data_IF_200269386474
#
_entry.id   IF_200269386474
#
_cell.length_a   1.000
_cell.length_b   1.000
_cell.length_c   1.000
_cell.angle_alpha   90.00
_cell.angle_beta   90.00
_cell.angle_gamma   90.00
#
_symmetry.space_group_name_H-M   'P 1'
#
loop_
_entity.id
_entity.type
_entity.pdbx_description
1 polymer ?
#
# COMPACT_ATOMS: atom_id res chain seq x y z
N UNK A 1 -26.61 -11.66 14.23
CA UNK A 1 -27.75 -12.18 14.34
C UNK A 1 -27.93 -12.58 15.70
N UNK A 2 -29.80 -12.75 16.35
CA UNK A 2 -29.11 -13.13 17.82
C UNK A 2 -29.85 -14.64 17.28
N UNK A 3 -29.14 -15.34 17.86
CA UNK A 3 -29.26 -17.05 17.91
C UNK A 3 -30.10 -17.21 18.60
N UNK A 4 -30.69 -16.68 19.71
CA UNK A 4 -32.05 -17.49 20.08
C UNK A 4 -33.51 -17.10 20.03
N UNK A 5 -33.69 -15.77 18.55
CA UNK A 5 -34.82 -15.52 18.04
C UNK A 5 -35.23 -16.83 16.74
N UNK A 6 -34.06 -17.25 15.70
CA UNK A 6 -33.56 -17.52 14.91
C UNK A 6 -33.12 -19.18 14.78
N UNK A 7 -32.45 -19.33 15.52
CA UNK A 7 -31.86 -20.79 15.83
C UNK A 7 -30.36 -20.65 15.28
N UNK A 8 -29.68 -21.52 16.43
CA UNK A 8 -28.14 -21.79 16.58
C UNK A 8 -27.46 -21.95 14.92
N UNK A 9 -28.13 -22.94 13.98
CA UNK A 9 -27.81 -23.21 12.70
C UNK A 9 -28.15 -22.34 11.62
N UNK A 10 -29.36 -21.12 12.09
CA UNK A 10 -29.69 -20.49 11.33
C UNK A 10 -28.85 -19.62 10.53
N UNK A 11 -28.69 -19.07 12.10
CA UNK A 11 -27.68 -18.00 12.62
C UNK A 11 -26.45 -18.40 12.11
N UNK A 12 -25.77 -19.25 12.41
CA UNK A 12 -24.35 -19.63 11.73
C UNK A 12 -24.37 -19.39 10.14
N UNK A 13 -25.17 -20.20 9.45
CA UNK A 13 -25.19 -20.12 7.67
C UNK A 13 -25.60 -18.59 7.31
N UNK A 14 -26.41 -17.81 8.11
CA UNK A 14 -26.42 -16.99 7.14
C UNK A 14 -25.24 -15.25 7.59
N UNK A 15 -24.13 -15.78 8.96
CA UNK A 15 -23.49 -15.46 9.13
C UNK A 15 -22.01 -15.85 8.48
N UNK A 16 -22.10 -17.02 8.46
CA UNK A 16 -21.31 -17.24 6.93
C UNK A 16 -21.64 -16.82 5.58
N UNK A 17 -22.43 -16.75 5.03
CA UNK A 17 -22.89 -15.94 3.81
C UNK A 17 -22.77 -14.43 4.27
N UNK A 18 -22.53 -13.93 5.00
CA UNK A 18 -22.52 -12.49 5.06
C UNK A 18 -21.07 -12.07 5.25
N UNK A 19 -20.19 -12.93 5.76
CA UNK A 19 -18.72 -12.65 5.58
C UNK A 19 -18.47 -13.14 4.45
N UNK A 20 -18.92 -14.18 3.61
CA UNK A 20 -18.54 -14.56 2.02
C UNK A 20 -19.04 -13.25 1.25
N UNK A 21 -20.27 -12.77 1.29
CA UNK A 21 -20.89 -11.88 0.28
C UNK A 21 -20.09 -10.43 0.56
N UNK A 22 -19.70 -9.97 1.51
CA UNK A 22 -19.80 -8.55 1.84
C UNK A 22 -17.80 -8.34 1.69
N UNK A 23 -17.40 -7.24 1.32
CA UNK A 23 -16.40 -6.81 1.50
C UNK A 23 -15.65 -5.70 2.61
N UNK A 24 -14.69 -6.38 3.21
CA UNK A 24 -14.50 -5.53 4.47
C UNK A 24 -12.86 -4.45 4.20
N UNK A 25 -13.30 -3.53 4.62
CA UNK A 25 -12.25 -2.50 4.87
C UNK A 25 -11.43 -2.05 6.07
N UNK A 26 -10.08 -2.54 6.15
CA UNK A 26 -8.82 -2.20 6.98
C UNK A 26 -7.66 -1.39 7.10
N UNK A 27 -7.92 -0.59 7.93
CA UNK A 27 -6.54 0.06 8.30
C UNK A 27 -5.64 -0.94 8.29
N UNK A 28 -4.19 0.24 8.56
CA UNK A 28 -3.34 -0.98 8.82
C UNK A 28 -2.71 -0.51 10.61
N UNK A 29 -3.85 -0.72 10.95
CA UNK A 29 -3.69 -0.41 12.71
C UNK A 29 -5.00 -1.51 13.12
N UNK A 30 -4.10 -2.47 14.08
CA UNK A 30 -4.82 -3.59 15.09
C UNK A 30 -6.13 -4.49 14.50
N UNK A 31 -6.60 -3.28 14.01
CA UNK A 31 -8.19 -3.98 13.89
C UNK A 31 -8.48 -5.19 13.09
N UNK A 32 -7.75 -5.38 12.25
CA UNK A 32 -7.40 -6.60 11.23
C UNK A 32 -7.39 -7.43 12.05
N UNK A 33 -6.19 -7.80 13.39
CA UNK A 33 -6.16 -9.49 13.97
C UNK A 33 -7.45 -9.45 14.85
N UNK A 34 -8.04 -8.45 15.25
CA UNK A 34 -8.97 -8.21 16.42
C UNK A 34 -10.22 -8.53 15.80
N UNK A 35 -11.02 -8.40 14.96
CA UNK A 35 -12.09 -7.93 13.84
C UNK A 35 -12.45 -9.61 13.61
N UNK A 36 -11.27 -10.54 13.46
CA UNK A 36 -10.84 -11.37 12.69
C UNK A 36 -10.37 -12.66 13.10
N UNK A 37 -10.08 -12.53 14.29
CA UNK A 37 -10.05 -13.83 15.36
C UNK A 37 -11.02 -14.36 16.29
N UNK A 38 -11.89 -13.29 16.62
CA UNK A 38 -13.18 -13.21 17.38
C UNK A 38 -13.85 -13.50 16.71
N UNK A 39 -14.95 -14.46 17.64
CA UNK A 39 -16.19 -15.09 16.60
C UNK A 39 -17.05 -14.22 18.11
N UNK A 40 -18.00 -12.90 16.92
CA UNK A 40 -18.26 -11.92 17.41
C UNK A 40 -20.11 -12.26 18.19
N UNK A 41 -20.49 -13.66 17.18
CA UNK A 41 -21.80 -14.17 17.40
C UNK A 41 -21.44 -15.13 18.51
N UNK A 42 -20.75 -15.99 18.57
CA UNK A 42 -20.28 -17.12 19.75
C UNK A 42 -21.29 -18.32 19.12
N UNK A 43 -21.44 -18.04 17.43
CA UNK A 43 -21.50 -19.12 16.84
C UNK A 43 -20.59 -20.40 17.07
N UNK A 44 -19.67 -20.36 17.01
CA UNK A 44 -18.36 -21.66 16.59
C UNK A 44 -17.62 -21.08 15.66
N UNK A 45 -17.47 -19.71 14.64
CA UNK A 45 -17.12 -19.37 13.50
C UNK A 45 -15.77 -18.23 13.33
N UNK A 46 -14.73 -18.66 13.07
CA UNK A 46 -13.87 -17.84 12.27
C UNK A 46 -14.37 -16.78 11.38
N UNK A 47 -14.04 -15.32 11.56
CA UNK A 47 -14.49 -14.49 9.84
C UNK A 47 -13.78 -15.26 8.79
N UNK A 48 -12.35 -15.52 9.52
CA UNK A 48 -11.29 -15.92 8.60
C UNK A 48 -11.49 -16.70 7.78
N UNK A 49 -12.32 -17.97 8.36
CA UNK A 49 -12.83 -19.29 7.31
C UNK A 49 -13.49 -18.77 6.26
N UNK A 50 -14.27 -17.37 6.16
CA UNK A 50 -15.22 -16.81 5.20
C UNK A 50 -15.13 -15.60 4.14
N UNK A 51 -14.47 -14.95 4.58
CA UNK A 51 -14.08 -13.28 3.66
C UNK A 51 -13.48 -13.92 2.61
N UNK A 52 -14.32 -13.52 1.68
CA UNK A 52 -13.73 -13.64 0.10
C UNK A 52 -12.98 -12.43 -0.43
N UNK A 53 -13.62 -11.49 -0.17
CA UNK A 53 -13.35 -9.56 -0.61
C UNK A 53 -12.36 -9.02 0.88
N UNK A 54 -11.54 -7.86 1.00
CA UNK A 54 -10.82 -6.91 1.74
C UNK A 54 -10.01 -6.45 0.88
N UNK A 55 -10.04 -5.05 1.60
CA UNK A 55 -9.27 -3.88 1.61
C UNK A 55 -8.33 -3.38 2.56
N UNK A 56 -6.89 -3.41 2.14
CA UNK A 56 -6.18 -2.77 3.02
C UNK A 56 -5.66 -1.79 3.06
N UNK A 57 -5.95 -0.90 3.86
CA UNK A 57 -5.90 0.92 3.63
C UNK A 57 -4.23 1.08 4.11
N UNK A 58 -3.17 1.48 3.57
CA UNK A 58 -1.93 1.81 4.31
C UNK A 58 -1.65 3.28 4.18
N UNK A 59 -1.66 3.89 5.08
CA UNK A 59 -1.81 5.47 5.36
C UNK A 59 0.04 5.89 5.21
N UNK A 60 0.35 6.26 4.67
CA UNK A 60 1.83 6.91 4.80
C UNK A 60 1.84 8.85 4.52
N UNK A 61 2.61 9.68 5.05
CA UNK A 61 2.90 10.87 5.32
C UNK A 61 2.01 11.95 6.02
N UNK A 62 0.60 11.39 6.27
CA UNK A 62 -0.57 12.18 6.42
C UNK A 62 -0.17 12.42 8.26
N UNK A 63 0.54 12.73 9.02
CA UNK A 63 0.96 13.12 10.28
C UNK A 63 0.56 12.29 11.45
N UNK A 64 0.73 10.79 10.93
CA UNK A 64 0.28 9.93 12.04
C UNK A 64 1.34 9.20 12.82
N UNK A 65 2.41 9.46 12.60
CA UNK A 65 3.22 8.34 13.17
C UNK A 65 3.83 8.92 14.01
N UNK A 66 3.26 8.94 15.43
CA UNK A 66 3.75 9.13 16.64
C UNK A 66 5.17 8.45 17.22
N UNK A 67 5.69 7.80 17.13
CA UNK A 67 6.65 7.02 17.62
C UNK A 67 7.99 6.50 16.78
N UNK A 68 8.10 6.08 15.34
CA UNK A 68 9.00 6.72 13.86
C UNK A 68 8.56 6.32 12.54
N UNK A 69 9.23 6.02 11.79
CA UNK A 69 8.70 5.86 10.57
C UNK A 69 9.11 4.65 10.52
N UNK A 70 10.42 4.04 10.99
CA UNK A 70 10.89 2.43 11.10
C UNK A 70 10.07 1.67 11.97
N UNK A 71 9.21 2.11 12.84
CA UNK A 71 8.32 1.65 13.80
C UNK A 71 6.96 1.53 12.72
N UNK A 72 6.36 2.68 11.81
CA UNK A 72 5.09 2.22 11.54
C UNK A 72 5.46 1.21 10.39
N UNK A 73 6.42 1.18 9.80
CA UNK A 73 6.60 0.05 8.52
C UNK A 73 7.07 -1.10 9.68
N UNK A 74 7.42 -1.63 10.74
CA UNK A 74 7.46 -2.50 11.04
C UNK A 74 6.32 -2.79 11.81
N UNK A 75 5.72 -2.13 12.45
CA UNK A 75 4.04 -2.32 13.09
C UNK A 75 3.22 -3.02 11.79
N UNK A 76 3.19 -2.24 10.80
CA UNK A 76 2.29 -2.92 9.38
C UNK A 76 2.81 -3.91 9.38
N UNK A 77 4.21 -4.13 8.81
CA UNK A 77 4.31 -5.38 8.54
C UNK A 77 3.80 -6.81 9.29
N UNK A 78 4.34 -6.66 10.46
CA UNK A 78 3.62 -7.58 11.61
C UNK A 78 2.43 -7.65 11.32
N UNK A 79 1.74 -6.74 11.06
CA UNK A 79 0.07 -6.80 11.26
C UNK A 79 -0.07 -7.89 10.71
N UNK A 80 -0.10 -7.47 9.52
CA UNK A 80 0.28 -8.65 8.15
C UNK A 80 0.33 -9.44 7.79
N UNK A 81 0.87 -9.61 8.98
CA UNK A 81 1.62 -11.50 8.98
C UNK A 81 -0.16 -12.03 9.45
N UNK A 82 -0.92 -11.31 10.04
CA UNK A 82 -2.46 -11.83 10.31
C UNK A 82 -3.21 -12.39 8.77
N UNK A 83 -2.52 -12.29 7.82
CA UNK A 83 -3.22 -12.07 6.32
C UNK A 83 -2.68 -14.22 6.42
N UNK A 84 -1.95 -14.74 6.76
CA UNK A 84 -1.54 -16.28 7.03
C UNK A 84 -2.01 -16.94 7.87
N UNK A 85 -3.34 -16.38 9.06
CA UNK A 85 -4.14 -17.30 9.14
C UNK A 85 -5.58 -17.72 8.11
N UNK A 86 -5.96 -17.13 7.57
CA UNK A 86 -6.80 -17.12 5.81
C UNK A 86 -6.54 -18.60 5.58
N UNK A 87 -7.37 -19.41 5.40
CA UNK A 87 -7.11 -21.18 5.43
C UNK A 87 -7.16 -21.00 3.67
N UNK A 88 -8.43 -20.12 3.39
CA UNK A 88 -9.17 -20.27 2.01
C UNK A 88 -8.42 -19.30 1.16
N UNK A 89 -6.94 -19.12 0.99
CA UNK A 89 -6.61 -17.74 0.27
C UNK A 89 -6.67 -17.78 -1.09
N UNK A 90 -6.78 -18.93 -1.54
CA UNK A 90 -6.85 -19.60 -3.04
C UNK A 90 -8.47 -18.69 -3.46
N UNK A 91 -9.15 -18.32 -2.53
CA UNK A 91 -10.68 -17.68 -3.16
C UNK A 91 -10.50 -16.10 -2.11
N UNK A 92 -9.18 -15.71 -1.99
CA UNK A 92 -9.08 -14.49 -1.20
C UNK A 92 -9.11 -13.65 -2.54
N UNK A 93 -9.78 -12.16 -2.35
CA UNK A 93 -9.56 -10.94 -3.20
C UNK A 93 -9.28 -10.39 -2.28
N UNK A 94 -8.14 -9.71 -2.93
CA UNK A 94 -7.07 -8.92 -1.75
C UNK A 94 -7.02 -7.68 -2.45
N UNK A 95 -7.20 -6.25 -2.21
CA UNK A 95 -7.16 -4.60 -2.80
C UNK A 95 -5.89 -4.05 -1.66
N UNK A 96 -5.47 -3.78 -1.82
CA UNK A 96 -4.04 -3.38 -0.89
C UNK A 96 -4.37 -1.82 -1.77
N UNK A 97 -4.28 -0.70 -0.60
CA UNK A 97 -4.54 0.87 -1.19
C UNK A 97 -2.99 1.12 -0.25
N UNK A 98 -1.87 1.88 -1.20
CA UNK A 98 -1.21 2.50 -0.44
C UNK A 98 -1.43 4.05 -0.77
N UNK A 99 -1.94 4.81 0.13
CA UNK A 99 -1.81 6.41 0.14
C UNK A 99 -0.97 7.08 0.58
N UNK A 100 -0.05 7.79 -0.26
CA UNK A 100 1.17 8.34 0.19
C UNK A 100 0.74 9.95 0.23
N UNK A 101 1.92 10.72 0.39
CA UNK A 101 1.90 12.00 0.00
C UNK A 101 3.26 12.48 -0.30
N UNK A 102 3.72 11.64 -1.15
CA UNK A 102 5.21 12.15 -1.83
C UNK A 102 5.10 13.45 -2.56
N UNK A 103 6.15 14.26 -2.39
CA UNK A 103 5.87 15.53 -2.77
C UNK A 103 6.76 15.84 -4.49
N UNK A 104 6.45 15.96 -5.41
CA UNK A 104 6.88 16.44 -7.07
C UNK A 104 7.29 18.08 -6.59
N UNK A 105 8.93 18.16 -6.25
CA UNK A 105 9.51 19.38 -6.89
C UNK A 105 10.11 19.07 -8.34
N UNK A 106 10.19 20.59 -9.22
CA UNK A 106 10.85 20.67 -10.32
C UNK A 106 10.61 19.57 -11.18
N UNK A 107 9.13 18.77 -11.29
CA UNK A 107 9.03 17.77 -11.92
C UNK A 107 9.87 16.32 -11.62
N UNK A 108 10.09 16.33 -10.47
CA UNK A 108 11.01 14.96 -9.97
C UNK A 108 10.68 14.87 -8.60
N UNK A 109 10.44 13.04 -8.06
CA UNK A 109 10.26 12.82 -6.93
C UNK A 109 11.93 12.92 -5.95
N UNK A 110 11.98 13.11 -4.82
CA UNK A 110 13.05 13.28 -4.12
C UNK A 110 13.95 12.10 -4.06
N UNK A 111 14.75 11.87 -3.25
CA UNK A 111 15.22 10.49 -3.41
C UNK A 111 14.80 9.93 -1.98
N UNK A 112 14.37 11.13 -1.40
CA UNK A 112 13.73 10.62 0.23
C UNK A 112 12.77 9.73 -0.06
N UNK A 113 11.87 10.38 -1.01
CA UNK A 113 10.69 9.84 -1.05
C UNK A 113 10.61 8.41 -1.73
N UNK A 114 11.73 8.65 -2.87
CA UNK A 114 12.11 7.06 -3.58
C UNK A 114 12.17 6.02 -2.45
N UNK A 115 13.44 6.39 -1.46
CA UNK A 115 13.58 5.49 -0.26
C UNK A 115 12.49 5.04 0.51
N UNK A 116 11.57 5.90 0.99
CA UNK A 116 9.90 5.86 1.51
C UNK A 116 9.23 4.54 0.66
N UNK A 117 9.13 5.05 -0.29
CA UNK A 117 8.42 4.09 -1.51
C UNK A 117 9.04 2.93 -1.25
N UNK A 118 10.62 2.20 -1.62
CA UNK A 118 11.14 1.30 -1.37
C UNK A 118 10.84 0.68 0.01
N UNK A 119 10.96 1.34 1.22
CA UNK A 119 10.27 0.60 2.68
C UNK A 119 9.32 0.13 2.77
N UNK A 120 8.11 1.03 1.81
CA UNK A 120 6.76 0.64 1.76
C UNK A 120 6.97 -0.74 0.79
N UNK A 121 7.29 -0.94 -0.26
CA UNK A 121 7.20 -2.41 -0.98
C UNK A 121 8.08 -3.26 -0.44
N UNK A 122 9.40 -3.43 0.56
CA UNK A 122 9.99 -4.15 1.02
C UNK A 122 8.89 -4.73 1.82
N UNK A 123 8.18 -3.98 3.42
CA UNK A 123 7.33 -4.05 4.24
C UNK A 123 6.31 -4.89 3.48
N UNK A 124 5.53 -4.43 2.85
CA UNK A 124 4.36 -5.45 1.81
C UNK A 124 4.59 -6.54 1.25
N UNK A 125 6.01 -6.97 0.48
CA UNK A 125 6.48 -8.14 -0.19
C UNK A 125 5.98 -9.15 -0.02
N UNK A 126 6.76 -9.62 1.52
CA UNK A 126 6.57 -11.30 2.31
C UNK A 126 4.61 -11.54 2.48
N UNK A 127 3.58 -10.49 2.77
CA UNK A 127 2.58 -11.02 2.87
C UNK A 127 2.11 -11.15 1.54
N UNK A 128 1.98 -10.30 0.43
CA UNK A 128 1.78 -9.93 -0.84
C UNK A 128 1.99 -11.70 -1.80
N UNK A 129 3.44 -11.93 -1.52
CA UNK A 129 4.01 -12.98 -2.19
C UNK A 129 3.22 -14.61 -1.98
N UNK A 130 3.24 -14.37 -0.74
CA UNK A 130 2.97 -15.52 0.50
C UNK A 130 1.07 -15.76 0.12
N UNK A 131 0.38 -14.71 -0.33
CA UNK A 131 -1.20 -14.84 -0.69
C UNK A 131 -1.41 -15.11 -2.18
N UNK A 132 0.07 -14.55 -3.00
CA UNK A 132 -0.17 -14.57 -4.55
C UNK A 132 0.20 -15.85 -5.03
N UNK A 133 1.29 -16.66 -4.31
CA UNK A 133 1.61 -17.61 -4.56
C UNK A 133 0.47 -18.72 -4.20
N UNK A 134 -0.54 -18.92 -3.15
CA UNK A 134 -1.23 -19.17 -2.47
C UNK A 134 -2.73 -19.53 -3.11
N UNK A 135 -2.40 -18.27 -4.33
CA UNK A 135 -3.53 -18.78 -5.32
C UNK A 135 -4.80 -17.20 -4.89
N UNK A 136 -4.65 -16.12 -3.95
CA UNK A 136 -5.42 -15.39 -3.75
C UNK A 136 -5.19 -14.38 -5.32
N UNK A 137 -6.40 -13.61 -5.86
CA UNK A 137 -5.99 -12.72 -5.96
C UNK A 137 -5.83 -11.15 -5.45
N UNK A 138 -4.93 -10.55 -5.95
CA UNK A 138 -4.26 -9.49 -5.19
C UNK A 138 -3.84 -8.21 -6.62
N UNK A 139 -4.56 -6.96 -5.80
CA UNK A 139 -4.46 -5.68 -6.46
C UNK A 139 -3.75 -4.83 -5.51
N UNK A 140 -3.05 -4.43 -6.46
CA UNK A 140 -1.85 -3.29 -5.14
C UNK A 140 -2.16 -1.49 -5.85
N UNK A 141 -2.60 -0.74 -5.50
CA UNK A 141 -2.94 0.44 -5.75
C UNK A 141 -2.53 1.21 -4.83
N UNK A 142 -1.25 2.51 -5.43
CA UNK A 142 -0.91 3.17 -4.69
C UNK A 142 -1.73 4.68 -5.81
N UNK A 143 -1.99 5.50 -4.56
CA UNK A 143 -2.23 7.03 -4.70
C UNK A 143 -1.69 7.88 -3.70
N UNK A 144 -1.21 8.71 -4.68
CA UNK A 144 -0.45 9.71 -4.19
C UNK A 144 -0.67 11.18 -4.25
N UNK A 145 -1.08 11.18 -3.37
CA UNK A 145 -1.92 13.26 -2.93
C UNK A 145 -0.86 13.87 -2.80
N UNK A 146 -0.55 15.13 -3.75
CA UNK A 146 0.62 15.90 -3.92
C UNK A 146 -0.36 16.93 -4.09
N UNK A 147 -0.48 18.28 -2.86
CA UNK A 147 -1.16 19.47 -2.84
C UNK A 147 -2.30 19.84 -3.65
N UNK A 148 -2.98 18.93 -3.95
CA UNK A 148 -4.33 18.85 -4.33
C UNK A 148 -4.64 18.30 -5.98
N UNK A 149 -3.25 17.45 -6.25
CA UNK A 149 -3.52 16.17 -7.21
C UNK A 149 -3.21 15.29 -6.88
N UNK A 150 -3.96 13.77 -7.24
CA UNK A 150 -4.06 12.48 -7.05
C UNK A 150 -3.79 11.92 -8.47
N UNK A 151 -2.14 11.55 -7.95
CA UNK A 151 -2.02 10.72 -8.93
C UNK A 151 -1.92 9.23 -8.30
N UNK A 152 -2.53 8.25 -9.49
CA UNK A 152 -3.00 6.46 -9.14
C UNK A 152 -1.97 5.75 -9.99
N UNK A 153 -1.28 4.77 -9.68
CA UNK A 153 -1.09 3.68 -10.11
C UNK A 153 -1.03 2.10 -10.14
N UNK A 154 -1.30 1.26 -10.39
CA UNK A 154 -1.44 -0.03 -10.38
C UNK A 154 0.04 -0.84 -10.00
N UNK A 155 0.45 -1.54 -8.84
CA UNK A 155 1.97 -2.10 -8.51
C UNK A 155 1.82 -3.79 -8.89
N UNK A 156 0.86 -3.79 -9.19
CA UNK A 156 0.40 -5.95 -9.38
C UNK A 156 -0.12 -5.65 -11.00
N UNK A 157 0.36 -6.73 -11.58
CA UNK A 157 -0.35 -7.04 -13.01
C UNK A 157 -2.04 -7.42 -12.90
N UNK A 158 -2.30 -7.38 -11.60
CA UNK A 158 -3.95 -7.58 -11.35
C UNK A 158 -4.64 -6.50 -10.81
N UNK A 159 -5.81 -6.30 -11.55
CA UNK A 159 -6.68 -7.19 -12.40
C UNK A 159 -5.89 -6.88 -13.90
N UNK A 160 -6.37 -7.63 -14.56
CA UNK A 160 -4.75 -7.43 -16.05
C UNK A 160 -5.98 -6.50 -16.95
N UNK A 161 -5.22 -5.50 -16.58
CA UNK A 161 -5.90 -3.62 -17.07
C UNK A 161 -5.96 -3.79 -18.48
N UNK A 162 -7.69 -3.95 -18.33
CA UNK A 162 -8.25 -3.46 -19.40
C UNK A 162 -8.44 -1.96 -19.90
N UNK A 163 -7.80 -1.20 -18.45
CA UNK A 163 -8.00 0.46 -18.77
C UNK A 163 -6.68 0.57 -19.61
N UNK A 164 -7.33 1.35 -20.89
CA UNK A 164 -6.65 2.06 -22.13
C UNK A 164 -6.20 3.41 -21.37
N UNK A 165 -4.77 3.04 -21.50
CA UNK A 165 -3.84 4.23 -20.75
C UNK A 165 -2.85 3.45 -19.55
N UNK A 166 -3.11 2.40 -19.24
CA UNK A 166 -2.26 1.83 -18.23
C UNK A 166 -0.67 1.26 -18.37
N UNK A 167 0.23 2.16 -17.82
CA UNK A 167 1.60 2.30 -18.61
C UNK A 167 2.02 0.88 -18.63
N UNK A 168 2.70 0.27 -19.37
CA UNK A 168 2.80 -0.63 -19.72
C UNK A 168 4.53 -1.02 -18.86
N UNK A 169 4.24 -1.70 -18.20
CA UNK A 169 5.67 -2.35 -17.11
C UNK A 169 5.58 -2.03 -15.58
N UNK A 170 4.42 -1.35 -15.41
CA UNK A 170 4.43 -0.99 -13.44
C UNK A 170 4.36 -2.06 -12.62
N UNK A 171 4.42 -3.17 -13.41
CA UNK A 171 4.54 -4.66 -11.95
C UNK A 171 5.25 -4.47 -11.56
N UNK A 172 5.65 -4.19 -9.93
CA UNK A 172 6.78 -4.35 -8.65
C UNK A 172 6.71 -6.15 -8.49
N UNK A 173 5.65 -7.05 -8.55
CA UNK A 173 5.54 -8.03 -7.79
C UNK A 173 5.44 -9.23 -8.94
N UNK A 174 6.48 -9.08 -9.81
CA UNK A 174 7.08 -10.37 -10.98
C UNK A 174 7.33 -11.68 -10.37
N UNK A 175 7.96 -11.36 -9.41
CA UNK A 175 8.49 -13.16 -8.54
C UNK A 175 7.51 -14.25 -8.99
N UNK A 176 8.08 -15.25 -9.61
CA UNK A 176 7.27 -16.64 -9.79
C UNK A 176 7.28 -17.31 -8.55
N UNK A 177 6.51 -18.41 -8.39
CA UNK A 177 6.58 -19.28 -7.11
C UNK A 177 8.03 -20.04 -6.42
N UNK A 178 8.59 -20.01 -7.96
CA UNK A 178 10.22 -20.87 -7.48
C UNK A 178 11.18 -19.80 -7.02
N UNK A 179 11.05 -18.84 -7.60
CA UNK A 179 11.92 -17.56 -7.12
C UNK A 179 11.54 -17.39 -5.73
N UNK A 180 10.43 -17.05 -5.67
CA UNK A 180 9.98 -16.92 -3.94
C UNK A 180 10.12 -18.02 -3.18
N UNK A 181 10.45 -19.12 -3.69
CA UNK A 181 10.64 -19.78 -2.80
C UNK A 181 11.90 -20.24 -2.09
N UNK A 182 13.01 -20.10 -3.20
CA UNK A 182 14.65 -19.40 -2.97
C UNK A 182 14.59 -18.50 -2.28
N UNK A 183 14.11 -17.50 -2.59
CA UNK A 183 13.96 -16.26 -1.61
C UNK A 183 13.81 -16.30 -0.57
N UNK A 184 12.94 -16.99 -0.03
CA UNK A 184 12.41 -17.31 1.34
C UNK A 184 13.64 -18.22 2.14
N UNK A 185 13.99 -19.49 1.29
CA UNK A 185 14.79 -20.16 1.65
C UNK A 185 16.16 -19.82 2.29
N UNK A 186 16.81 -18.50 1.35
CA UNK A 186 17.94 -17.95 1.94
C UNK A 186 17.67 -17.12 3.04
N UNK A 187 16.87 -16.46 3.60
CA UNK A 187 16.57 -15.45 4.05
C UNK A 187 16.38 -15.62 5.37
N UNK A 188 15.74 -16.96 5.86
CA UNK A 188 15.37 -17.57 7.17
C UNK A 188 14.10 -17.22 7.65
N UNK A 189 14.39 -16.36 9.04
CA UNK A 189 13.58 -15.59 9.58
C UNK A 189 13.34 -14.21 8.92
N UNK A 190 12.19 -13.99 8.24
CA UNK A 190 11.94 -12.95 7.20
C UNK A 190 11.54 -11.87 8.23
N UNK A 191 12.56 -10.89 7.80
CA UNK A 191 12.74 -9.25 8.31
C UNK A 191 12.96 -8.08 7.63
N UNK A 192 11.72 -7.58 7.47
CA UNK A 192 12.31 -6.81 6.41
C UNK A 192 12.73 -5.16 6.55
N UNK A 193 13.00 -5.05 7.29
CA UNK A 193 13.87 -4.01 7.97
C UNK A 193 15.45 -4.16 7.73
N UNK A 194 15.89 -5.70 7.43
CA UNK A 194 17.01 -5.86 6.84
C UNK A 194 17.26 -5.16 5.58
N UNK A 195 16.24 -5.02 4.63
CA UNK A 195 15.69 -4.45 3.19
C UNK A 195 15.63 -3.09 2.80
N UNK A 196 15.46 -2.39 4.47
CA UNK A 196 15.00 -1.06 4.78
C UNK A 196 16.53 -0.32 4.30
N UNK A 197 16.09 0.60 3.14
CA UNK A 197 17.55 2.14 2.74
C UNK A 197 17.18 3.09 3.40
N UNK A 198 16.07 3.76 4.03
CA UNK A 198 16.31 4.53 5.16
C UNK A 198 16.25 3.86 6.27
N UNK A 199 17.33 4.44 6.71
CA UNK A 199 17.42 3.46 8.13
C UNK A 199 17.20 4.56 9.81
N UNK A 200 17.27 4.38 10.88
CA UNK A 200 17.11 5.38 11.91
C UNK A 200 17.60 6.68 11.79
N UNK A 201 19.07 6.88 10.77
CA UNK A 201 19.99 7.92 11.11
C UNK A 201 19.91 9.08 9.74
N UNK A 202 18.51 8.53 8.92
CA UNK A 202 18.26 9.18 7.39
C UNK A 202 19.48 9.15 7.24
N UNK A 203 20.24 8.53 6.71
CA UNK A 203 21.14 8.41 5.76
C UNK A 203 21.29 8.73 4.33
N UNK A 204 20.75 9.19 3.73
CA UNK A 204 20.19 8.75 1.63
C UNK A 204 21.09 8.04 1.24
N UNK A 205 21.42 7.21 1.00
CA UNK A 205 22.42 6.50 0.41
C UNK A 205 21.38 5.92 -1.74
N UNK A 206 21.84 6.92 -1.97
CA UNK A 206 21.37 6.73 -3.48
C UNK A 206 21.95 5.50 -4.05
N UNK A 207 22.92 5.62 -4.12
CA UNK A 207 23.55 3.70 -4.70
C UNK A 207 23.05 2.52 -3.74
N UNK A 208 22.76 2.56 -2.79
CA UNK A 208 22.00 1.87 -2.26
C UNK A 208 20.61 1.63 -2.66
N UNK A 209 19.72 2.33 -3.02
CA UNK A 209 18.45 2.82 -3.44
C UNK A 209 18.59 2.01 -4.46
N UNK A 210 19.64 2.67 -5.65
CA UNK A 210 19.49 1.91 -7.05
C UNK A 210 19.71 0.97 -6.96
N UNK A 211 21.21 -0.46 -6.42
CA UNK A 211 21.01 -1.30 -6.09
C UNK A 211 19.85 -2.55 -5.76
N UNK A 212 19.51 -1.56 -4.32
CA UNK A 212 18.08 -2.59 -4.01
C UNK A 212 17.23 -2.72 -5.25
N UNK A 213 16.35 -1.83 -5.81
CA UNK A 213 15.53 -1.50 -6.86
C UNK A 213 15.67 -2.45 -7.87
N UNK A 214 16.95 -2.38 -8.37
CA UNK A 214 17.53 -3.56 -9.77
C UNK A 214 17.89 -4.53 -9.19
N UNK A 215 17.80 -5.13 -8.27
CA UNK A 215 18.49 -6.39 -7.54
C UNK A 215 17.13 -7.02 -7.36
N UNK A 216 15.94 -6.63 -6.75
CA UNK A 216 15.44 -7.05 -5.61
C UNK A 216 13.70 -6.76 -6.58
N UNK A 217 13.83 -5.75 -7.28
CA UNK A 217 12.83 -5.20 -7.86
C UNK A 217 12.52 -4.93 -9.39
N UNK A 218 13.93 -5.32 -10.36
CA UNK A 218 13.84 -5.37 -11.65
C UNK A 218 14.09 -4.02 -12.07
N UNK A 219 13.76 -2.31 -11.09
CA UNK A 219 13.39 -1.34 -11.03
C UNK A 219 14.46 -0.64 -11.18
N UNK A 220 14.21 0.77 -11.67
CA UNK A 220 15.51 1.70 -11.60
C UNK A 220 14.77 2.90 -10.99
N UNK A 221 13.76 3.39 -10.66
CA UNK A 221 12.83 4.23 -10.23
C UNK A 221 11.75 3.42 -8.98
N UNK A 222 11.86 3.72 -7.45
CA UNK A 222 10.10 3.45 -7.04
C UNK A 222 9.24 3.92 -7.60
N UNK A 223 9.31 5.25 -7.84
CA UNK A 223 8.38 5.77 -8.87
C UNK A 223 8.30 5.68 -9.97
N UNK A 224 8.28 4.76 -10.76
CA UNK A 224 8.28 4.71 -11.97
C UNK A 224 6.45 4.49 -12.15
N UNK A 225 5.83 5.04 -13.07
CA UNK A 225 4.36 4.99 -14.19
C UNK A 225 3.73 5.73 -12.83
N UNK A 226 3.90 6.68 -12.26
CA UNK A 226 3.33 7.54 -11.99
C UNK A 226 3.30 8.66 -13.45
N UNK A 227 2.10 9.61 -14.18
CA UNK A 227 2.57 10.25 -14.10
C UNK A 227 1.41 11.54 -14.50
N UNK A 228 2.17 12.56 -13.72
CA UNK A 228 1.46 13.74 -12.86
C UNK A 228 1.16 14.26 -13.98
N UNK A 229 0.38 14.41 -14.72
CA UNK A 229 -0.38 15.40 -15.63
C UNK A 229 0.36 17.01 -15.29
N UNK A 230 1.11 17.45 -16.06
CA UNK A 230 1.88 18.55 -15.55
C UNK A 230 1.22 19.65 -16.41
N UNK A 231 -0.04 19.86 -16.53
CA UNK A 231 -1.04 20.64 -17.17
C UNK A 231 -1.81 21.42 -16.21
N UNK A 232 -1.42 21.37 -15.20
CA UNK A 232 -2.06 22.41 -13.91
C UNK A 232 -1.27 23.04 -13.33
N UNK A 233 0.02 23.10 -13.62
CA UNK A 233 1.16 23.93 -13.45
C UNK A 233 1.47 25.27 -14.42
N UNK A 234 0.76 25.53 -15.03
CA UNK A 234 0.61 26.74 -15.94
C UNK A 234 -0.30 28.05 -15.17
N UNK A 235 -0.87 28.24 -14.64
CA UNK A 235 -1.69 29.34 -13.95
C UNK A 235 -0.82 29.89 -13.13
N UNK A 236 -0.17 31.52 -14.03
CA UNK A 236 -0.08 32.91 -13.87
C UNK A 236 0.97 32.99 -12.51
N UNK A 237 2.26 33.38 -12.83
CA UNK A 237 3.18 34.46 -12.50
C UNK A 237 2.16 35.73 -12.77
N UNK A 238 1.22 35.74 -12.12
CA UNK A 238 1.00 37.15 -11.81
C UNK A 238 1.83 38.24 -11.41
N UNK A 239 2.68 38.38 -12.61
CA UNK A 239 3.65 39.65 -12.89
C UNK A 239 2.63 40.16 -12.21
N UNK A 240 2.59 40.50 -10.59
CA UNK A 240 2.61 42.00 -9.87
C UNK A 240 3.78 43.68 -10.85
N UNK A 241 2.74 43.98 -11.54
CA UNK A 241 3.13 45.15 -12.12
C UNK A 241 2.93 46.31 -11.13
N UNK A 242 4.26 46.45 -10.56
CA UNK A 242 4.53 47.48 -9.70
C UNK A 242 4.60 48.35 -10.42
N UNK A 243 3.28 49.34 -10.70
CA UNK A 243 2.86 50.90 -10.84
C UNK A 243 3.76 51.55 -9.42
N UNK A 244 4.80 52.09 -9.51
CA UNK A 244 5.61 52.76 -9.44
C UNK A 244 4.62 54.38 -9.50
N UNK A 245 3.84 54.91 -8.95
CA UNK A 245 3.08 55.86 -8.91
C UNK A 245 4.19 56.82 -7.84
N UNK A 246 4.95 57.33 -8.26
CA UNK A 246 5.55 58.73 -8.16
C UNK A 246 4.91 60.09 -8.40
N UNK A 247 4.19 59.94 -7.23
CA UNK A 247 3.18 61.40 -7.45
C UNK A 247 4.42 62.39 -6.85
N UNK A 248 5.01 63.45 -7.17
CA UNK A 248 5.71 64.20 -7.30
C UNK A 248 5.26 65.55 -5.71
N UNK A 249 6.31 66.31 -5.54
CA UNK A 249 5.92 67.10 -4.30
C UNK A 249 4.90 68.31 -5.01
N UNK A 250 4.49 69.00 -4.37
CA UNK A 250 3.89 70.30 -4.28
C UNK A 250 3.41 71.04 -3.44
N UNK A 251 4.07 71.63 -2.08
CA UNK A 251 3.72 72.92 -1.47
C UNK A 251 3.03 73.03 -0.77
#
# INVERSE_FOLDING_TARGET
MNPAFVGREVAREITAVYWSKNSFMFTSTGEFKEAMANDPFGLGMSPFDHIRTMTILLEYGYGSHADSESAYFMQTFEESKSLHVIKRKDLLCVEIRLNTDFRVRAGAFELEDECRMLNLLEMIRYPVYELLHAGSKIDIMEYNGDGGDLAERHLTGYPESTQVGAHPNVNFFQMNSNEWAKEKDSVGLWDASKNFVLEENNVLDETKLRNALRERWGKTHAMEGFDYHSDYWCDEEEEEDAEDEEDEDDE
#
